data_IF_916333326419
#
_entry.id   IF_916333326419
#
_cell.length_a   1.000
_cell.length_b   1.000
_cell.length_c   1.000
_cell.angle_alpha   90.00
_cell.angle_beta   90.00
_cell.angle_gamma   90.00
#
_symmetry.space_group_name_H-M   'P 1'
#
loop_
_entity.id
_entity.type
_entity.pdbx_description
1 polymer ?
#
# COMPACT_ATOMS: atom_id res chain seq x y z
N UNK A 1 -4.64 2.97 -34.03
CA UNK A 1 -4.01 2.92 -32.42
C UNK A 1 -3.58 1.99 -31.60
N UNK A 2 -2.32 1.94 -31.29
CA UNK A 2 -1.71 0.88 -30.43
C UNK A 2 -2.30 0.76 -28.94
N UNK A 3 -3.23 -0.27 -28.44
CA UNK A 3 -3.64 -0.29 -27.50
C UNK A 3 -2.65 -0.58 -26.02
N UNK A 4 -2.43 -0.23 -24.67
CA UNK A 4 -2.20 -1.09 -24.03
C UNK A 4 -2.48 -2.81 -23.86
N UNK A 5 -1.68 -3.86 -23.75
CA UNK A 5 -1.86 -5.15 -23.88
C UNK A 5 -2.64 -5.10 -22.01
N UNK A 6 -3.52 -5.62 -21.64
CA UNK A 6 -4.42 -6.09 -20.06
C UNK A 6 -3.00 -6.28 -19.01
N UNK A 7 -1.93 -6.80 -19.52
CA UNK A 7 -0.70 -7.59 -19.03
C UNK A 7 -0.26 -6.02 -18.47
N UNK A 8 0.14 -5.67 -19.65
CA UNK A 8 1.26 -3.88 -18.98
C UNK A 8 0.28 -2.74 -18.22
N UNK A 9 -1.19 -2.96 -18.66
CA UNK A 9 -1.78 -2.43 -17.59
C UNK A 9 -1.86 -2.81 -16.09
N UNK A 10 -1.98 -4.02 -15.79
CA UNK A 10 -1.94 -5.08 -14.89
C UNK A 10 -1.00 -4.13 -14.01
N UNK A 11 0.34 -4.33 -14.36
CA UNK A 11 1.75 -4.05 -14.21
C UNK A 11 2.14 -2.82 -13.97
N UNK A 12 1.21 -2.06 -14.07
CA UNK A 12 1.15 -0.28 -13.43
C UNK A 12 0.00 -0.15 -12.35
N UNK A 13 -1.05 -0.89 -12.01
CA UNK A 13 -2.09 -1.03 -11.01
C UNK A 13 -1.66 -1.44 -9.73
N UNK A 14 -2.29 -0.34 -9.10
CA UNK A 14 -2.26 -0.27 -7.34
C UNK A 14 -3.65 -1.17 -7.36
N UNK A 15 -3.92 -1.79 -6.44
CA UNK A 15 -4.84 -2.94 -6.37
C UNK A 15 -5.25 -2.82 -4.61
N UNK A 16 -6.06 -1.46 -4.12
CA UNK A 16 -6.07 -1.51 -2.71
C UNK A 16 -6.86 -2.18 -1.73
N UNK A 17 -6.40 -2.82 -0.86
CA UNK A 17 -6.90 -3.20 0.38
C UNK A 17 -7.37 -2.79 1.84
N UNK A 18 -8.02 -1.49 2.27
CA UNK A 18 -7.62 -0.90 3.05
C UNK A 18 -8.67 -0.90 4.28
N UNK A 19 -10.29 -1.24 4.10
CA UNK A 19 -11.26 -1.25 4.76
C UNK A 19 -10.63 -1.58 6.10
N UNK A 20 -11.12 -0.82 7.57
CA UNK A 20 -11.03 -1.03 8.63
C UNK A 20 -11.29 -2.32 9.23
N UNK A 21 -12.60 -2.65 8.61
CA UNK A 21 -13.12 -4.68 9.07
C UNK A 21 -12.52 -5.53 8.09
N UNK A 22 -11.19 -5.60 7.47
CA UNK A 22 -11.29 -6.30 6.24
C UNK A 22 -10.38 -7.88 7.31
N UNK A 23 -10.40 -8.47 7.20
CA UNK A 23 -10.05 -9.94 7.62
C UNK A 23 -8.74 -10.82 6.67
N UNK A 24 -8.42 -11.45 7.46
CA UNK A 24 -7.05 -11.80 6.26
C UNK A 24 -7.22 -12.67 5.56
N UNK A 25 -8.30 -13.21 5.32
CA UNK A 25 -9.29 -13.84 4.41
C UNK A 25 -9.25 -13.30 3.00
N UNK A 26 -9.67 -11.57 3.59
CA UNK A 26 -9.26 -10.55 2.33
C UNK A 26 -8.26 -10.61 1.99
N UNK A 27 -6.86 -10.47 2.42
CA UNK A 27 -5.79 -10.15 2.15
C UNK A 27 -5.43 -11.38 1.58
N UNK A 28 -5.93 -12.80 1.72
CA UNK A 28 -5.38 -13.77 0.94
C UNK A 28 -5.86 -14.13 -0.57
N UNK A 29 -7.20 -13.41 -0.70
CA UNK A 29 -7.93 -13.61 -1.74
C UNK A 29 -7.32 -12.39 -2.83
N UNK A 30 -7.41 -11.03 -2.04
CA UNK A 30 -6.43 -9.91 -2.70
C UNK A 30 -4.87 -10.42 -3.24
N UNK A 31 -4.10 -10.88 -2.63
CA UNK A 31 -2.75 -11.63 -2.58
C UNK A 31 -3.16 -12.33 -4.23
N UNK A 32 -3.99 -13.53 -4.20
CA UNK A 32 -4.05 -14.64 -4.52
C UNK A 32 -4.21 -13.83 -6.11
N UNK A 33 -5.61 -12.92 -6.45
CA UNK A 33 -6.14 -12.07 -7.56
C UNK A 33 -4.70 -11.08 -8.26
N UNK A 34 -4.33 -10.96 -6.96
CA UNK A 34 -2.79 -9.83 -7.79
C UNK A 34 -1.98 -10.76 -8.59
N UNK A 35 -1.52 -12.02 -7.80
CA UNK A 35 -0.58 -12.97 -8.17
C UNK A 35 -0.68 -13.31 -9.47
N UNK A 36 -1.76 -13.59 -9.39
CA UNK A 36 -2.64 -14.75 -10.89
C UNK A 36 -2.68 -13.63 -11.64
N UNK A 37 -3.06 -12.22 -12.03
CA UNK A 37 -2.97 -11.45 -12.72
C UNK A 37 -2.34 -10.21 -13.06
N UNK A 38 -0.83 -10.61 -12.12
CA UNK A 38 0.26 -10.04 -12.48
C UNK A 38 0.24 -8.47 -12.02
N UNK A 39 -0.72 -8.06 -10.93
CA UNK A 39 -1.07 -6.68 -10.32
C UNK A 39 0.80 -6.12 -9.99
N UNK A 40 0.56 -4.65 -10.58
CA UNK A 40 2.10 -4.61 -9.92
C UNK A 40 2.39 -4.07 -8.74
N UNK A 41 1.29 -3.49 -7.84
CA UNK A 41 0.91 -2.98 -6.26
C UNK A 41 -0.31 -3.65 -5.57
N UNK A 42 -0.15 -4.15 -4.11
CA UNK A 42 -0.77 -4.96 -3.56
C UNK A 42 -1.02 -3.49 -2.33
N UNK A 43 -1.76 -2.86 -2.11
CA UNK A 43 -1.73 -1.70 -0.92
C UNK A 43 -2.64 -2.06 0.07
N UNK A 44 -1.86 -1.90 1.21
CA UNK A 44 -2.68 -2.67 2.43
C UNK A 44 -2.43 -1.87 3.86
N UNK A 45 -3.12 -2.05 4.82
CA UNK A 45 -3.07 -1.21 6.06
C UNK A 45 -1.61 -1.73 6.62
N UNK A 46 -1.02 -1.17 7.64
CA UNK A 46 0.31 -1.43 7.91
C UNK A 46 0.36 -2.82 8.57
N UNK A 47 -0.60 -3.21 9.37
CA UNK A 47 -1.01 -4.69 10.04
C UNK A 47 -1.13 -5.70 9.06
N UNK A 48 -0.94 -5.51 7.40
CA UNK A 48 -1.15 -6.45 7.11
C UNK A 48 0.07 -6.91 6.46
N UNK A 49 0.78 -5.66 6.10
CA UNK A 49 2.14 -5.63 5.37
C UNK A 49 2.79 -6.71 5.71
N UNK A 50 3.21 -7.55 6.64
CA UNK A 50 3.70 -8.85 6.63
C UNK A 50 3.64 -9.98 6.34
N UNK A 51 2.03 -10.37 6.03
CA UNK A 51 0.96 -11.28 6.05
C UNK A 51 1.19 -11.40 3.85
N UNK A 52 0.97 -9.90 3.77
CA UNK A 52 0.54 -9.74 2.16
C UNK A 52 2.21 -9.56 1.94
N UNK A 53 3.06 -9.70 2.39
CA UNK A 53 4.66 -9.88 1.80
C UNK A 53 5.07 -11.23 1.50
N UNK A 54 4.34 -12.33 2.74
CA UNK A 54 4.68 -14.01 2.89
C UNK A 54 3.49 -14.22 1.37
N UNK A 55 2.57 -13.95 1.44
CA UNK A 55 1.80 -14.11 0.63
C UNK A 55 2.34 -13.92 -1.06
N UNK A 56 2.98 -13.07 -1.55
CA UNK A 56 3.53 -12.62 -3.09
C UNK A 56 4.87 -12.34 -2.80
N UNK A 57 5.50 -13.69 -1.68
CA UNK A 57 6.85 -13.87 -2.38
C UNK A 57 7.15 -14.88 -3.93
N UNK A 58 8.37 -14.34 -4.44
CA UNK A 58 8.13 -14.70 -5.88
C UNK A 58 7.32 -14.27 -6.67
N UNK A 59 6.22 -13.39 -6.60
CA UNK A 59 5.27 -13.00 -7.25
C UNK A 59 6.12 -11.37 -7.42
N UNK A 60 5.25 -11.21 -9.08
CA UNK A 60 5.46 -10.35 -9.55
C UNK A 60 5.20 -8.64 -8.87
N UNK A 61 4.21 -8.98 -8.17
CA UNK A 61 3.58 -7.94 -7.22
C UNK A 61 4.20 -7.92 -6.68
N UNK A 62 4.16 -6.34 -5.69
CA UNK A 62 5.15 -5.91 -4.17
C UNK A 62 4.04 -5.56 -3.80
N UNK A 63 4.08 -5.02 -2.41
CA UNK A 63 3.55 -4.84 -1.62
C UNK A 63 4.16 -3.53 -1.40
N UNK A 64 2.58 -2.33 -1.22
CA UNK A 64 2.98 -1.01 -0.46
C UNK A 64 2.07 -1.12 0.61
N UNK A 65 2.27 -0.57 1.55
CA UNK A 65 1.86 0.58 2.60
C UNK A 65 0.91 1.75 2.86
N UNK A 66 0.39 1.77 2.92
CA UNK A 66 -0.22 3.30 3.70
C UNK A 66 0.27 3.83 4.83
N UNK A 67 0.78 4.75 5.21
CA UNK A 67 1.45 5.51 6.32
C UNK A 67 0.43 6.70 6.80
N UNK A 68 0.23 6.69 7.96
CA UNK A 68 -0.38 7.82 8.32
C UNK A 68 -2.25 7.93 8.00
N UNK A 69 -2.73 6.69 7.27
CA UNK A 69 -4.09 6.73 6.47
C UNK A 69 -5.26 6.53 7.54
N UNK A 70 -6.40 7.23 6.97
CA UNK A 70 -6.62 7.69 5.94
C UNK A 70 -6.68 9.32 6.12
N UNK A 71 -6.01 10.12 7.23
CA UNK A 71 -6.27 11.21 8.03
C UNK A 71 -5.35 12.09 7.44
N UNK A 72 -3.64 11.49 7.62
CA UNK A 72 -2.51 11.88 7.76
C UNK A 72 -2.34 12.72 8.98
N UNK A 73 -3.10 12.01 10.31
CA UNK A 73 -2.91 13.76 11.28
C UNK A 73 -2.25 13.49 12.23
N UNK A 74 -1.61 12.15 11.98
CA UNK A 74 -0.38 11.47 12.91
C UNK A 74 0.56 12.70 12.99
N UNK A 75 1.48 13.28 14.02
CA UNK A 75 2.88 13.28 14.56
C UNK A 75 3.44 13.02 13.27
N UNK A 76 4.63 13.43 12.55
CA UNK A 76 5.41 13.07 11.71
C UNK A 76 6.26 12.42 12.41
N UNK A 77 6.69 12.51 13.33
CA UNK A 77 7.65 11.21 14.26
C UNK A 77 6.55 9.74 14.04
N UNK A 78 5.50 9.77 14.58
CA UNK A 78 5.05 8.62 13.92
C UNK A 78 4.72 7.92 12.72
N UNK A 79 4.45 8.95 11.95
CA UNK A 79 4.64 8.51 10.61
C UNK A 79 5.69 7.93 9.51
N UNK A 80 6.97 8.60 10.63
CA UNK A 80 8.12 8.10 9.65
C UNK A 80 8.55 6.86 10.70
N UNK A 81 7.86 6.90 11.53
CA UNK A 81 8.44 5.40 12.60
C UNK A 81 7.07 4.06 11.90
N UNK A 82 5.88 4.46 11.21
CA UNK A 82 5.01 3.47 10.84
C UNK A 82 5.98 3.18 9.42
N UNK A 83 5.93 3.98 9.22
CA UNK A 83 6.92 3.90 7.74
C UNK A 83 8.31 2.93 7.72
N UNK A 84 8.49 2.87 8.55
CA UNK A 84 10.30 2.27 8.85
C UNK A 84 9.45 0.86 8.99
N UNK A 85 8.91 0.55 9.98
CA UNK A 85 7.98 -0.82 10.25
C UNK A 85 7.59 -1.44 9.01
N UNK A 86 6.83 -0.44 8.29
CA UNK A 86 6.26 -0.88 6.62
C UNK A 86 7.56 -1.64 5.90
N UNK A 87 8.81 -0.78 5.81
CA UNK A 87 9.51 -1.20 5.51
C UNK A 87 10.28 -2.92 5.65
N UNK A 88 10.87 -2.97 7.01
CA UNK A 88 10.85 -3.86 7.47
C UNK A 88 9.69 -5.43 7.45
N UNK A 89 9.16 -5.21 7.43
CA UNK A 89 7.35 -6.02 7.15
C UNK A 89 7.38 -6.46 5.73
N UNK A 90 8.34 -5.84 4.77
CA UNK A 90 8.60 -6.04 3.68
C UNK A 90 7.89 -5.30 2.24
N UNK A 91 7.41 -4.28 2.74
CA UNK A 91 6.95 -3.24 1.95
C UNK A 91 7.70 -2.53 1.48
N UNK A 92 7.74 -2.03 -0.35
CA UNK A 92 8.92 -1.59 -1.05
C UNK A 92 8.02 -0.37 -1.70
N UNK A 93 6.91 -0.25 -1.59
CA UNK A 93 6.32 1.26 -1.49
C UNK A 93 5.31 1.89 -0.60
N UNK A 94 5.05 3.32 -0.31
CA UNK A 94 4.58 3.75 1.10
C UNK A 94 3.89 4.75 0.35
N UNK A 95 2.79 4.83 0.49
CA UNK A 95 1.75 6.02 0.41
C UNK A 95 1.42 6.70 2.01
N UNK A 96 2.30 7.56 1.99
CA UNK A 96 1.80 8.48 2.91
C UNK A 96 0.88 9.70 2.69
N UNK A 97 -0.09 9.86 3.89
CA UNK A 97 -1.11 11.31 3.85
C UNK A 97 -0.63 11.96 4.98
N UNK A 98 -0.71 13.35 3.63
CA UNK A 98 -0.01 14.73 4.37
C UNK A 98 -1.58 15.18 5.60
N UNK A 99 -1.13 15.75 6.33
CA UNK A 99 -1.85 16.38 7.29
C UNK A 99 -3.01 17.62 6.53
N UNK A 100 -3.78 17.34 6.42
CA UNK A 100 -4.69 18.34 5.58
C UNK A 100 -4.75 19.43 6.11
N UNK A 101 -4.86 20.14 7.57
CA UNK A 101 -4.75 20.86 8.07
C UNK A 101 -3.46 21.41 7.85
N UNK A 102 -2.40 20.76 7.61
CA UNK A 102 -1.37 22.02 6.80
C UNK A 102 -1.07 22.58 6.12
N UNK A 103 -1.91 21.70 5.14
CA UNK A 103 -1.89 21.57 3.47
C UNK A 103 -2.96 22.93 3.41
N UNK A 104 -4.01 23.14 4.13
CA UNK A 104 -4.71 24.28 4.06
C UNK A 104 -4.04 25.77 4.34
N UNK A 105 -3.27 26.00 5.71
CA UNK A 105 -2.54 26.42 6.01
C UNK A 105 -1.27 27.27 5.28
N UNK A 106 -1.13 25.97 4.39
CA UNK A 106 0.43 26.36 3.30
C UNK A 106 1.82 26.17 4.58
N UNK A 107 1.30 25.26 5.66
CA UNK A 107 2.68 25.17 6.24
C UNK A 107 3.42 24.02 5.47
N UNK A 108 4.27 23.56 5.56
CA UNK A 108 5.46 22.71 5.17
C UNK A 108 5.46 21.39 6.41
N UNK A 109 6.03 20.61 5.99
CA UNK A 109 6.04 18.94 6.76
C UNK A 109 6.70 19.18 8.07
N UNK A 110 5.74 18.77 8.96
CA UNK A 110 6.80 18.43 10.33
C UNK A 110 7.41 17.58 10.61
#
# INVERSE_FOLDING_TARGET
>A
MQGFSVSAVAAVLDFAVLKPNQTSADIHSAAALCGQLSIGCLCVQPIDVCRAARLLHKQKTVVASVVGFPHGANATAIKVHEARIAIEDGAREREMVLALQERREGDKYR
#
